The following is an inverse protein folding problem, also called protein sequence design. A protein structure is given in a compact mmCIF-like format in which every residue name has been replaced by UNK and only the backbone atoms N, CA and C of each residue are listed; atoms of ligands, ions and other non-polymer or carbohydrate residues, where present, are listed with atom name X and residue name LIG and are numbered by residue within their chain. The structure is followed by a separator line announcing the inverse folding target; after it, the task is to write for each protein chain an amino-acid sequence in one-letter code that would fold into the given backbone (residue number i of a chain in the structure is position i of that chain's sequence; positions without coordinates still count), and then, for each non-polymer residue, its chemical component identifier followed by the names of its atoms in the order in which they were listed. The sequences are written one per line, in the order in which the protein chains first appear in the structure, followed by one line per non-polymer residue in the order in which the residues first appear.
data_IF_876365304136
#
_entry.id   IF_876365304136
#
_cell.length_a   1.000
_cell.length_b   1.000
_cell.length_c   1.000
_cell.angle_alpha   90.00
_cell.angle_beta   90.00
_cell.angle_gamma   90.00
#
_symmetry.space_group_name_H-M   'P 1'
#
loop_
_entity.id
_entity.type
_entity.pdbx_description
1 polymer ?
#
# COMPACT_ATOMS: atom_id res chain seq x y z
N UNK A 1 25.09 0.90 -8.92
CA UNK A 1 23.39 0.23 -9.63
C UNK A 1 22.64 -1.30 -9.43
N UNK A 2 23.12 -1.79 -8.74
CA UNK A 2 23.33 -3.21 -8.70
C UNK A 2 22.10 -3.09 -7.07
N UNK A 3 22.85 -2.16 -6.23
CA UNK A 3 21.84 -2.29 -4.93
C UNK A 3 20.44 -1.87 -5.23
N UNK A 4 20.40 -0.77 -6.12
CA UNK A 4 18.76 -0.29 -6.59
C UNK A 4 18.09 -1.04 -7.58
N UNK A 5 18.67 -1.81 -8.45
CA UNK A 5 17.88 -3.10 -8.77
C UNK A 5 17.57 -4.12 -8.26
N UNK A 6 17.54 -4.50 -6.61
CA UNK A 6 17.62 -5.83 -5.59
C UNK A 6 16.56 -4.75 -4.53
N UNK A 7 16.73 -3.53 -4.31
CA UNK A 7 15.85 -2.67 -3.95
C UNK A 7 14.25 -2.32 -4.31
N UNK A 8 14.35 -2.18 -5.86
CA UNK A 8 13.17 -2.00 -6.76
C UNK A 8 12.49 -3.74 -6.93
N UNK A 9 13.04 -4.40 -7.28
CA UNK A 9 12.87 -5.74 -6.96
C UNK A 9 12.00 -6.78 -5.79
N UNK A 10 13.12 -6.00 -5.08
CA UNK A 10 12.21 -6.56 -3.19
C UNK A 10 10.90 -5.35 -3.21
N UNK A 11 10.38 -4.21 -3.40
CA UNK A 11 9.74 -3.61 -3.26
C UNK A 11 8.33 -4.17 -4.51
N UNK A 12 8.92 -4.39 -5.57
CA UNK A 12 7.61 -4.93 -6.51
C UNK A 12 6.84 -6.22 -6.09
N UNK A 13 7.76 -6.78 -5.24
CA UNK A 13 7.41 -8.14 -4.79
C UNK A 13 6.89 -7.95 -3.94
N UNK A 14 6.58 -7.44 -2.68
CA UNK A 14 6.28 -6.64 -1.65
C UNK A 14 4.57 -6.21 -1.75
N UNK A 15 4.54 -4.93 -3.00
CA UNK A 15 3.44 -4.51 -3.70
C UNK A 15 2.20 -5.98 -3.80
N UNK A 16 3.25 -6.62 -4.86
CA UNK A 16 2.13 -7.47 -5.68
C UNK A 16 1.50 -8.58 -4.59
N UNK A 17 1.90 -8.48 -3.48
CA UNK A 17 1.27 -9.64 -2.67
C UNK A 17 0.32 -9.04 -2.03
N UNK A 18 0.02 -7.27 -1.76
CA UNK A 18 -0.37 -6.81 -1.13
C UNK A 18 -1.64 -6.53 -2.05
N UNK A 19 -1.35 -6.50 -3.60
CA UNK A 19 -2.45 -6.55 -4.49
C UNK A 19 -3.18 -7.52 -4.61
N UNK A 20 -2.74 -8.88 -4.59
CA UNK A 20 -3.56 -10.28 -4.67
C UNK A 20 -4.30 -9.86 -3.27
N UNK A 21 -3.89 -10.02 -2.52
CA UNK A 21 -4.71 -10.16 -1.29
C UNK A 21 -5.74 -9.26 -1.16
N UNK A 22 -5.36 -7.75 -1.73
CA UNK A 22 -6.53 -6.88 -1.97
C UNK A 22 -7.67 -7.85 -3.11
N UNK A 23 -7.14 -7.95 -4.08
CA UNK A 23 -8.11 -8.80 -4.55
C UNK A 23 -9.36 -10.10 -4.22
N UNK A 24 -8.72 -10.92 -3.91
CA UNK A 24 -9.23 -12.04 -2.95
C UNK A 24 -10.36 -11.37 -2.07
N UNK A 25 -9.96 -10.77 -0.94
CA UNK A 25 -11.01 -9.90 -0.30
C UNK A 25 -11.91 -9.00 -0.96
N UNK A 26 -11.55 -8.34 -1.98
CA UNK A 26 -12.70 -7.63 -2.98
C UNK A 26 -13.83 -8.85 -3.33
N UNK A 27 -13.32 -9.58 -4.19
CA UNK A 27 -14.07 -11.11 -4.67
C UNK A 27 -15.08 -10.89 -3.49
N UNK A 28 -14.20 -11.51 -2.19
CA UNK A 28 -15.46 -11.98 -1.31
C UNK A 28 -16.20 -10.86 -0.62
N UNK A 29 -16.10 -9.42 -0.80
CA UNK A 29 -16.79 -8.59 -0.36
C UNK A 29 -17.63 -8.25 -1.48
N UNK A 30 -17.76 -8.75 -2.73
CA UNK A 30 -18.67 -8.88 -4.09
C UNK A 30 -19.65 -9.56 -3.98
N UNK A 31 -18.81 -10.73 -3.47
CA UNK A 31 -20.03 -12.23 -3.18
C UNK A 31 -20.60 -11.82 -2.27
N UNK A 32 -20.50 -11.04 -1.10
CA UNK A 32 -21.49 -11.00 0.21
C UNK A 32 -22.66 -9.60 -0.48
N UNK A 33 -21.75 -8.83 -1.14
CA UNK A 33 -22.98 -7.70 -1.64
C UNK A 33 -24.07 -8.04 -2.40
N UNK A 34 -23.34 -9.04 -3.24
CA UNK A 34 -24.29 -9.69 -4.17
C UNK A 34 -25.72 -10.83 -3.67
N UNK A 35 -24.64 -11.83 -3.17
CA UNK A 35 -25.47 -12.52 -2.88
C UNK A 35 -25.49 -12.66 -0.71
N UNK A 36 -27.07 -13.81 -0.67
CA UNK A 36 -27.31 -13.56 1.15
C UNK A 36 -26.46 -15.01 1.45
N UNK A 37 -25.70 -15.04 0.96
CA UNK A 37 -24.96 -17.07 1.14
C UNK A 37 -23.50 -16.63 1.62
N UNK A 38 -24.22 -15.89 3.63
CA UNK A 38 -22.63 -15.59 4.06
C UNK A 38 -21.53 -16.84 3.89
N UNK A 39 -22.25 -18.00 4.15
CA UNK A 39 -21.23 -18.72 4.43
C UNK A 39 -20.52 -19.44 2.85
N UNK A 40 -20.85 -19.10 1.70
CA UNK A 40 -20.44 -19.54 0.63
C UNK A 40 -19.19 -18.53 0.39
N UNK A 41 -19.76 -17.23 0.48
CA UNK A 41 -18.73 -16.05 0.32
C UNK A 41 -17.40 -16.26 1.04
N UNK A 42 -17.68 -16.04 2.76
CA UNK A 42 -16.43 -16.52 3.62
C UNK A 42 -15.51 -17.68 3.14
N UNK A 43 -16.31 -18.82 3.11
CA UNK A 43 -15.66 -20.15 2.89
C UNK A 43 -14.85 -20.17 1.78
N UNK A 44 -15.53 -19.53 0.21
CA UNK A 44 -14.35 -19.08 -0.44
C UNK A 44 -13.70 -18.35 -0.63
N UNK A 45 -13.59 -16.84 0.10
CA UNK A 45 -12.30 -16.24 0.41
C UNK A 45 -10.97 -17.21 1.41
N UNK A 46 -11.57 -17.26 2.33
CA UNK A 46 -10.57 -18.71 2.92
C UNK A 46 -9.87 -19.84 2.12
N UNK A 47 -10.62 -20.81 1.14
CA UNK A 47 -9.98 -20.89 0.12
C UNK A 47 -8.62 -20.56 -0.91
N UNK A 48 -9.23 -19.18 -1.30
CA UNK A 48 -8.46 -18.30 -2.00
C UNK A 48 -7.17 -18.16 -1.47
N UNK A 49 -7.55 -17.47 -0.22
CA UNK A 49 -6.14 -17.10 0.92
C UNK A 49 -5.42 -18.18 1.38
N UNK A 50 -6.00 -18.90 1.15
CA UNK A 50 -5.00 -20.53 1.63
C UNK A 50 -4.28 -21.01 0.76
N UNK A 51 -4.63 -21.07 -0.99
CA UNK A 51 -4.27 -21.38 -2.28
C UNK A 51 -3.08 -20.32 -2.32
N UNK A 52 -3.27 -19.02 -2.44
CA UNK A 52 -2.77 -18.25 -2.36
C UNK A 52 -1.58 -18.18 -1.67
N UNK A 53 -0.98 -18.66 -0.11
CA UNK A 53 -0.10 -18.54 0.70
C UNK A 53 0.81 -19.75 0.27
N UNK A 54 0.04 -21.13 -0.20
CA UNK A 54 0.16 -22.03 -0.70
C UNK A 54 1.34 -21.76 -2.00
N UNK A 55 1.09 -20.83 -2.55
CA UNK A 55 1.76 -20.79 -3.82
C UNK A 55 3.11 -20.47 -3.93
N UNK A 56 3.04 -19.48 -2.41
CA UNK A 56 4.01 -18.25 -1.98
C UNK A 56 4.99 -18.78 -1.55
N UNK A 57 5.14 -20.64 -0.56
CA UNK A 57 6.07 -21.13 -0.35
C UNK A 57 5.72 -20.96 1.34
N UNK A 58 4.75 -20.09 1.77
CA UNK A 58 4.52 -19.60 2.98
C UNK A 58 3.75 -20.44 3.86
N UNK A 59 3.25 -21.96 3.44
CA UNK A 59 3.11 -22.83 4.21
C UNK A 59 3.61 -24.16 4.02
N UNK A 60 4.81 -24.59 4.98
CA UNK A 60 5.38 -25.92 5.13
C UNK A 60 4.55 -27.00 5.34
N UNK A 61 3.02 -27.02 6.16
CA UNK A 61 2.00 -28.05 6.16
C UNK A 61 0.77 -28.00 5.57
N UNK A 62 -0.01 -29.12 6.03
CA UNK A 62 -1.67 -28.88 5.77
C UNK A 62 -2.48 -28.07 6.83
N UNK A 63 -2.87 -26.74 6.48
CA UNK A 63 -3.85 -25.83 7.44
C UNK A 63 -5.02 -26.55 7.52
N UNK A 64 -5.65 -27.09 8.71
CA UNK A 64 -7.39 -27.83 8.80
C UNK A 64 -7.32 -26.38 9.88
N UNK A 65 -7.50 -25.45 10.29
CA UNK A 65 -7.81 -24.51 11.39
C UNK A 65 -8.10 -23.10 10.92
N UNK A 66 -8.44 -21.90 11.14
CA UNK A 66 -8.36 -20.74 11.19
C UNK A 66 -7.23 -20.12 11.83
N UNK A 67 -7.15 -20.77 13.07
CA UNK A 67 -6.04 -20.48 13.81
C UNK A 67 -4.69 -20.95 13.65
N UNK A 68 -4.45 -21.94 12.84
CA UNK A 68 -3.56 -22.03 11.82
C UNK A 68 -3.02 -21.17 11.41
N UNK A 69 -3.98 -20.17 10.61
CA UNK A 69 -4.00 -19.56 9.70
C UNK A 69 -3.42 -18.21 9.99
N UNK A 70 -3.77 -17.68 11.49
CA UNK A 70 -3.70 -16.23 12.35
C UNK A 70 -2.03 -16.24 12.06
N UNK A 71 -1.19 -16.74 12.67
CA UNK A 71 0.48 -16.39 12.49
C UNK A 71 0.69 -16.01 10.92
N UNK A 72 -0.10 -17.13 9.91
CA UNK A 72 0.33 -16.41 8.37
C UNK A 72 0.30 -15.62 8.10
N UNK A 73 -1.16 -14.68 8.29
CA UNK A 73 -2.11 -13.78 7.75
C UNK A 73 -1.46 -12.34 8.60
N UNK A 74 -1.12 -12.68 9.97
CA UNK A 74 -0.58 -11.65 10.88
C UNK A 74 1.01 -11.81 10.27
N UNK A 75 2.12 -12.58 9.65
CA UNK A 75 3.17 -12.29 9.01
C UNK A 75 3.38 -11.60 7.75
N UNK A 76 1.86 -12.00 7.04
CA UNK A 76 1.42 -11.33 5.57
C UNK A 76 1.10 -10.04 5.58
N UNK A 77 0.13 -9.43 6.62
CA UNK A 77 0.02 -8.32 6.75
C UNK A 77 0.30 -7.64 7.84
N UNK A 78 0.75 -8.26 9.00
CA UNK A 78 1.31 -7.34 9.60
C UNK A 78 2.75 -6.07 9.01
N UNK A 79 2.10 -4.99 9.64
CA UNK A 79 2.45 -3.78 9.37
C UNK A 79 1.73 -3.26 8.34
N UNK A 80 0.75 -3.54 7.48
CA UNK A 80 -0.25 -3.00 6.86
C UNK A 80 -1.64 -2.51 7.67
N UNK A 81 -2.50 -3.80 8.45
CA UNK A 81 -3.38 -3.66 8.97
C UNK A 81 -3.32 -4.23 10.51
N UNK A 82 -3.81 -3.20 11.70
CA UNK A 82 -3.25 -3.62 12.81
C UNK A 82 -4.12 -4.77 13.52
N UNK A 83 -3.67 -5.40 14.70
CA UNK A 83 -4.07 -6.61 14.76
C UNK A 83 -5.11 -6.82 15.75
N UNK A 84 -5.94 -5.38 16.10
CA UNK A 84 -7.25 -5.81 16.24
C UNK A 84 -8.15 -5.67 15.00
N UNK A 85 -7.88 -5.52 13.61
CA UNK A 85 -8.88 -5.46 12.53
C UNK A 85 -8.36 -7.14 12.11
N UNK A 86 -7.22 -7.55 12.53
CA UNK A 86 -6.80 -8.83 11.92
C UNK A 86 -7.65 -9.72 13.33
N UNK A 87 -8.17 -9.23 14.02
CA UNK A 87 -8.73 -10.68 15.24
C UNK A 87 -10.47 -10.12 14.66
N UNK A 88 -10.80 -9.08 14.29
CA UNK A 88 -12.01 -9.09 13.97
C UNK A 88 -11.81 -9.87 12.54
N UNK A 89 -11.39 -9.84 11.75
CA UNK A 89 -11.51 -10.61 9.81
C UNK A 89 -11.03 -12.16 10.40
N UNK A 90 -10.88 -12.35 11.83
CA UNK A 90 -10.67 -14.02 12.46
C UNK A 90 -11.95 -14.20 12.91
N UNK A 91 -12.80 -13.64 13.38
CA UNK A 91 -14.12 -13.55 13.97
C UNK A 91 -15.26 -14.06 12.84
N UNK A 92 -15.18 -13.63 11.63
CA UNK A 92 -16.02 -13.62 10.46
C UNK A 92 -15.81 -15.17 9.81
N UNK A 93 -14.42 -15.58 10.23
CA UNK A 93 -14.30 -17.05 10.04
C UNK A 93 -14.51 -17.86 10.34
N UNK A 94 -14.40 -18.28 12.40
CA UNK A 94 -14.58 -18.66 12.76
C UNK A 94 -16.02 -19.02 13.18
N UNK A 95 -17.15 -17.62 12.98
CA UNK A 95 -18.68 -17.58 12.89
C UNK A 95 -19.04 -18.37 11.91
N UNK A 96 -18.48 -18.16 10.36
CA UNK A 96 -18.63 -18.75 9.13
C UNK A 96 -18.98 -20.78 9.59
N UNK A 97 -17.57 -20.78 10.26
CA UNK A 97 -17.38 -22.54 10.55
C UNK A 97 -17.76 -23.33 11.61
N UNK A 98 -18.51 -22.14 12.84
CA UNK A 98 -18.54 -22.67 13.80
C UNK A 98 -19.88 -22.04 14.53
N UNK A 99 -20.65 -21.39 13.68
CA UNK A 99 -21.90 -20.68 14.19
C UNK A 99 -23.30 -21.91 14.32
N UNK A 100 -23.74 -21.75 15.46
CA UNK A 100 -25.01 -22.72 15.89
C UNK A 100 -25.89 -22.17 15.54
N UNK A 101 -25.93 -20.24 15.27
CA UNK A 101 -27.28 -19.94 14.95
C UNK A 101 -27.59 -19.18 13.61
N UNK A 102 -28.12 -18.89 12.84
CA UNK A 102 -28.89 -18.38 11.63
C UNK A 102 -28.17 -16.95 11.52
N UNK A 103 -27.52 -17.48 10.12
CA UNK A 103 -26.60 -16.34 9.99
C UNK A 103 -28.09 -15.10 9.30
N UNK A 104 -27.60 -14.22 9.87
CA UNK A 104 -28.95 -13.14 9.36
C UNK A 104 -28.56 -11.69 8.58
N UNK A 105 -28.35 -10.89 8.73
CA UNK A 105 -28.64 -9.54 7.75
C UNK A 105 -27.41 -8.71 8.74
N UNK A 106 -27.20 -9.02 9.74
CA UNK A 106 -26.05 -8.29 10.94
C UNK A 106 -24.88 -9.04 10.88
N UNK A 107 -24.88 -10.38 10.43
CA UNK A 107 -23.28 -11.29 10.77
C UNK A 107 -22.97 -10.73 9.39
N UNK A 108 -23.90 -10.85 8.14
CA UNK A 108 -23.44 -10.24 6.40
C UNK A 108 -23.21 -8.70 6.60
N UNK A 109 -23.29 -7.89 7.80
CA UNK A 109 -23.79 -5.85 7.20
C UNK A 109 -22.05 -6.23 7.91
N UNK A 110 -21.85 -6.68 8.85
CA UNK A 110 -20.47 -6.94 10.22
C UNK A 110 -19.01 -7.38 8.91
N UNK A 111 -19.77 -8.64 8.62
CA UNK A 111 -18.49 -8.86 7.53
C UNK A 111 -18.02 -8.17 6.37
N UNK A 112 -19.10 -7.34 5.92
CA UNK A 112 -19.47 -6.48 4.65
C UNK A 112 -17.63 -4.94 5.39
N UNK A 113 -18.43 -3.92 6.67
CA UNK A 113 -17.55 -3.43 6.85
C UNK A 113 -16.42 -4.02 7.39
N UNK A 114 -16.25 -5.55 7.75
CA UNK A 114 -14.46 -5.64 8.10
C UNK A 114 -13.77 -5.52 6.50
N UNK A 115 -14.52 -6.63 5.85
CA UNK A 115 -13.66 -6.39 4.77
C UNK A 115 -13.57 -5.34 3.79
N UNK A 116 -14.21 -4.39 3.82
CA UNK A 116 -14.34 -3.06 3.92
C UNK A 116 -12.61 -2.24 3.87
N UNK A 117 -12.57 -2.42 5.89
CA UNK A 117 -12.00 -1.46 6.12
C UNK A 117 -10.27 -2.44 5.67
N UNK A 118 -10.37 -3.74 5.52
CA UNK A 118 -9.42 -4.39 5.34
C UNK A 118 -8.73 -3.96 3.86
N UNK A 119 -9.30 -3.84 2.76
CA UNK A 119 -9.50 -3.30 1.16
C UNK A 119 -9.04 -2.17 2.06
N UNK A 120 -9.49 -1.29 2.55
CA UNK A 120 -9.06 0.53 2.74
C UNK A 120 -7.80 0.17 3.38
N UNK A 121 -7.07 -0.47 4.29
CA UNK A 121 -5.89 -0.57 4.65
C UNK A 121 -4.75 -0.92 3.50
N UNK A 122 -5.15 -1.73 2.72
CA UNK A 122 -4.52 -1.94 1.93
C UNK A 122 -4.01 -1.07 0.55
N UNK A 123 -5.55 -0.51 0.65
CA UNK A 123 -5.15 0.59 -0.93
C UNK A 123 -4.61 1.45 -0.22
N UNK A 124 -4.69 2.23 1.38
CA UNK A 124 -3.70 2.67 1.35
C UNK A 124 -2.02 2.31 1.70
N UNK A 125 -2.02 1.37 2.10
CA UNK A 125 -0.31 0.83 2.14
C UNK A 125 0.52 0.90 0.41
N UNK A 126 -0.64 0.91 -0.54
CA UNK A 126 -0.21 0.76 -2.17
C UNK A 126 0.38 2.15 -2.30
N UNK A 127 -0.68 3.04 -1.51
CA UNK A 127 -0.65 4.37 -2.14
C UNK A 127 0.68 5.56 -1.33
N UNK A 128 0.99 5.07 0.27
CA UNK A 128 1.74 5.43 0.74
C UNK A 128 3.20 4.80 -0.11
N UNK A 129 3.24 3.71 -0.57
CA UNK A 129 4.09 3.20 -1.21
C UNK A 129 4.54 3.64 -2.81
N UNK A 130 3.88 4.42 -2.93
CA UNK A 130 3.62 5.46 -3.75
C UNK A 130 4.65 6.96 -4.08
N UNK A 131 4.19 7.61 -2.80
CA UNK A 131 4.61 8.60 -2.12
C UNK A 131 6.03 8.67 -1.89
N UNK A 132 6.56 7.34 -1.41
CA UNK A 132 7.89 6.93 -1.22
C UNK A 132 8.74 6.70 -2.69
N UNK A 133 8.16 6.74 -4.10
CA UNK A 133 8.74 6.78 -4.99
C UNK A 133 9.18 8.22 -5.29
N UNK A 134 7.84 8.73 -5.46
CA UNK A 134 8.33 10.15 -5.47
C UNK A 134 9.42 10.99 -4.38
N UNK A 135 9.68 11.17 -3.49
CA UNK A 135 10.68 11.34 -2.06
C UNK A 135 12.17 10.41 -2.93
N UNK A 136 12.39 9.52 -3.51
CA UNK A 136 13.17 9.16 -4.32
C UNK A 136 13.77 9.09 -5.82
N UNK A 137 12.72 10.00 -6.49
CA UNK A 137 12.60 10.49 -8.05
C UNK A 137 12.75 12.01 -7.66
N UNK A 138 12.57 12.93 -6.67
CA UNK A 138 12.69 14.69 -6.80
C UNK A 138 14.12 14.86 -6.37
N UNK A 139 15.03 14.26 -6.43
CA UNK A 139 16.43 15.21 -5.67
C UNK A 139 17.22 15.55 -7.24
N UNK A 140 16.80 15.30 -8.03
CA UNK A 140 17.75 16.19 -9.48
C UNK A 140 16.45 16.71 -10.56
N UNK A 141 14.99 16.87 -10.88
CA UNK A 141 14.13 17.34 -11.26
C UNK A 141 14.24 18.81 -11.49
N UNK A 142 14.23 19.84 -10.02
CA UNK A 142 14.38 20.66 -10.05
C UNK A 142 15.66 21.25 -9.79
N UNK A 143 16.01 22.25 -10.61
CA UNK A 143 17.38 22.85 -10.19
C UNK A 143 17.33 23.68 -8.66
N UNK A 144 18.35 24.16 -8.06
CA UNK A 144 18.18 24.93 -6.82
C UNK A 144 17.33 26.01 -6.53
N UNK A 145 16.21 25.86 -5.69
CA UNK A 145 15.31 26.75 -5.61
C UNK A 145 15.88 28.35 -6.06
N UNK A 146 15.68 29.18 -7.11
CA UNK A 146 16.18 30.63 -7.26
C UNK A 146 15.48 31.61 -6.39
N UNK A 147 15.81 32.19 -5.09
CA UNK A 147 14.96 33.62 -5.07
C UNK A 147 14.41 34.57 -5.88
N UNK A 148 13.67 34.98 -5.83
CA UNK A 148 12.96 36.08 -6.70
C UNK A 148 13.85 37.06 -6.66
N UNK A 149 13.95 37.58 -7.72
CA UNK A 149 14.96 38.56 -8.46
C UNK A 149 16.13 38.25 -8.48
N UNK A 150 16.39 36.66 -8.87
CA UNK A 150 17.69 36.12 -9.28
C UNK A 150 17.01 35.07 -9.86
N UNK A 151 18.39 34.95 -11.40
CA UNK A 151 17.69 33.95 -12.53
C UNK A 151 19.26 33.19 -12.73
N UNK A 152 19.23 32.47 -13.55
CA UNK A 152 20.16 31.66 -13.55
C UNK A 152 20.51 31.74 -15.06
N UNK A 153 22.03 32.31 -15.72
CA UNK A 153 22.16 33.01 -17.02
C UNK A 153 22.49 31.13 -17.58
N UNK A 154 22.67 31.69 -19.04
CA UNK A 154 22.98 30.48 -19.84
C UNK A 154 24.71 29.26 -19.56
N UNK A 155 25.33 30.35 -18.70
CA UNK A 155 26.34 29.35 -18.30
C UNK A 155 25.99 28.84 -16.82
N UNK A 156 25.13 29.20 -16.00
CA UNK A 156 24.84 28.37 -14.86
C UNK A 156 25.21 29.03 -14.16
N UNK A 157 25.36 30.31 -14.01
CA UNK A 157 25.65 31.44 -13.05
C UNK A 157 24.80 32.26 -12.57
N UNK A 158 24.32 32.29 -11.13
CA UNK A 158 23.31 33.04 -10.20
C UNK A 158 23.29 34.98 -10.59
N UNK A 159 22.62 35.39 -11.32
CA UNK A 159 22.50 36.37 -11.80
C UNK A 159 21.60 37.34 -10.89
N UNK A 160 21.42 38.70 -10.29
CA UNK A 160 20.45 39.31 -9.54
C UNK A 160 19.79 39.98 -10.96
N UNK A 161 18.63 40.86 -10.54
CA UNK A 161 17.77 41.28 -11.60
C UNK A 161 18.10 42.95 -11.30
N UNK A 162 18.32 43.37 -11.77
CA UNK A 162 18.61 45.25 -11.51
C UNK A 162 19.70 45.57 -10.44
N UNK A 163 21.06 45.42 -10.66
CA UNK A 163 22.30 45.48 -10.80
C UNK A 163 22.40 45.78 -11.83
N UNK A 164 22.32 47.55 -12.61
CA UNK A 164 23.03 47.72 -13.79
C UNK A 164 25.04 47.98 -13.72
N UNK A 165 25.38 47.40 -14.04
CA UNK A 165 26.70 47.80 -14.53
C UNK A 165 27.13 48.88 -14.46
N UNK A 166 27.48 49.72 -12.73
CA UNK A 166 27.75 51.28 -13.24
C UNK A 166 28.81 51.23 -12.90
N UNK A 167 29.20 51.81 -14.21
CA UNK A 167 30.55 52.39 -15.08
C UNK A 167 31.85 52.71 -13.93
N UNK A 168 32.52 51.83 -14.01
CA UNK A 168 34.14 52.17 -13.48
C UNK A 168 34.61 53.25 -14.24
N UNK A 169 34.21 54.58 -14.40
CA UNK A 169 34.98 55.33 -14.69
C UNK A 169 36.35 55.68 -14.58
N UNK A 170 37.40 55.25 -15.77
CA UNK A 170 38.77 55.83 -15.64
C UNK A 170 39.24 56.44 -17.36
N UNK A 171 39.37 57.82 -16.83
CA UNK A 171 40.09 58.45 -18.53
C UNK A 171 39.26 59.62 -18.72
N UNK A 172 40.06 60.55 -17.48
CA UNK A 172 40.10 62.13 -18.15
C UNK A 172 41.27 62.94 -17.44
N UNK A 173 42.81 62.78 -17.68
CA UNK A 173 43.74 63.48 -16.63
C UNK A 173 43.77 65.28 -17.76
N UNK A 174 43.42 65.58 -16.35
CA UNK A 174 43.77 67.24 -16.36
C UNK A 174 44.37 67.97 -17.66
#
# INVERSE_FOLDING_TARGET
MALVGAMMYNNYRERRKVEVLRGILTDALMSLKASNNYIEAIFSCYKDLIKYFRMRGAMKKVFETTREFEDVINNMLGGIVPPEEIDSFFSIFEEARYSDHDIGSEERDRAIQIFQSMIGRMNRSLGDSLLTREAIGESSLYGPSVKAGQFVDADGNIRFAGVDDAEENDGFKI
#
